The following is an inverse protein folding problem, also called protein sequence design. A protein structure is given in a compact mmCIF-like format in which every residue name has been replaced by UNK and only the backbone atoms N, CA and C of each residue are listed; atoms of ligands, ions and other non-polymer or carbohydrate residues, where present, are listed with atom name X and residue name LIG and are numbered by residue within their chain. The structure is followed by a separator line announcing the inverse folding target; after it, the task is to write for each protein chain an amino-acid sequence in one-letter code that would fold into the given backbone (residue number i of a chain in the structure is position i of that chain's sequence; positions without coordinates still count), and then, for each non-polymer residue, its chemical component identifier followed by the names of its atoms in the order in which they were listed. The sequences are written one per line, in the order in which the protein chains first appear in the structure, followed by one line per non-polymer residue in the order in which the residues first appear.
data_IF_924756267345
#
_entry.id   IF_924756267345
#
_cell.length_a   1.000
_cell.length_b   1.000
_cell.length_c   1.000
_cell.angle_alpha   90.00
_cell.angle_beta   90.00
_cell.angle_gamma   90.00
#
_symmetry.space_group_name_H-M   'P 1'
#
loop_
_entity.id
_entity.type
_entity.pdbx_description
1 polymer ?
#
# COMPACT_ATOMS: atom_id res chain seq x y z
N UNK A 1 -13.07 -6.01 17.16
CA UNK A 1 -12.36 -7.14 15.84
C UNK A 1 -11.27 -6.94 15.65
N UNK A 2 -10.74 -5.58 15.30
CA UNK A 2 -9.04 -5.66 15.15
C UNK A 2 -8.14 -6.04 16.52
N UNK A 3 -9.58 -5.47 17.99
CA UNK A 3 -8.85 -6.27 19.44
C UNK A 3 -8.88 -8.28 18.82
N UNK A 4 -9.56 -8.42 18.66
CA UNK A 4 -9.97 -9.89 18.99
C UNK A 4 -8.51 -10.23 17.99
N UNK A 5 -8.23 -9.77 16.55
CA UNK A 5 -7.33 -10.41 15.94
C UNK A 5 -5.99 -10.01 16.51
N UNK A 6 -5.83 -8.89 17.83
CA UNK A 6 -4.53 -8.66 18.06
C UNK A 6 -4.47 -9.21 19.43
N UNK A 7 -5.19 -9.75 20.38
CA UNK A 7 -5.50 -10.26 21.00
C UNK A 7 -5.03 -12.27 20.73
N UNK A 8 -5.80 -12.55 19.57
CA UNK A 8 -5.19 -14.24 19.38
C UNK A 8 -3.79 -13.80 18.95
N UNK A 9 -3.04 -13.11 18.43
CA UNK A 9 -1.75 -13.00 18.17
C UNK A 9 -0.89 -12.76 19.00
N UNK A 10 -1.76 -11.85 20.35
CA UNK A 10 -0.11 -11.58 21.07
C UNK A 10 -0.53 -12.92 22.52
N UNK A 11 -1.92 -13.61 23.02
CA UNK A 11 -2.44 -14.38 23.87
C UNK A 11 -1.99 -15.90 23.48
N UNK A 12 -1.96 -16.17 21.85
CA UNK A 12 -1.65 -17.48 21.93
C UNK A 12 -0.33 -17.82 20.87
N UNK A 13 0.64 -17.81 21.90
CA UNK A 13 1.81 -18.29 21.23
C UNK A 13 2.13 -19.27 20.73
N UNK A 14 2.31 -19.38 19.59
CA UNK A 14 2.62 -20.21 18.64
C UNK A 14 3.93 -21.38 18.69
N UNK A 15 3.65 -22.94 18.64
CA UNK A 15 4.39 -23.91 18.98
C UNK A 15 5.13 -24.13 17.78
N UNK A 16 6.47 -23.49 17.54
CA UNK A 16 6.99 -23.42 16.00
C UNK A 16 7.12 -25.27 15.38
N UNK A 17 6.49 -26.15 16.49
CA UNK A 17 6.85 -27.33 15.83
C UNK A 17 5.76 -27.73 14.74
N UNK A 18 4.63 -26.90 14.90
CA UNK A 18 3.32 -27.32 13.71
C UNK A 18 3.21 -27.30 12.33
N UNK A 19 4.22 -26.01 11.93
CA UNK A 19 3.70 -26.14 10.67
C UNK A 19 5.39 -25.50 10.28
N UNK A 20 5.51 -26.37 9.34
CA UNK A 20 7.30 -26.37 8.61
C UNK A 20 7.14 -25.28 7.61
N UNK A 21 7.32 -23.97 8.39
CA UNK A 21 7.88 -23.21 7.69
C UNK A 21 9.23 -23.03 7.13
N UNK A 22 9.42 -22.99 5.94
CA UNK A 22 10.58 -23.16 5.40
C UNK A 22 12.13 -22.91 6.35
N UNK A 23 11.82 -21.50 6.48
CA UNK A 23 13.20 -20.29 6.67
C UNK A 23 12.68 -19.52 7.74
N UNK A 24 11.75 -19.34 9.11
CA UNK A 24 11.70 -18.39 9.79
C UNK A 24 12.92 -17.74 10.45
N UNK A 25 14.10 -18.59 10.71
CA UNK A 25 15.34 -18.30 11.62
C UNK A 25 16.24 -17.33 10.93
N UNK A 26 16.09 -17.34 9.35
CA UNK A 26 17.22 -16.41 8.41
C UNK A 26 17.03 -15.34 8.75
N UNK A 27 14.96 -14.52 8.66
CA UNK A 27 14.75 -13.61 8.74
C UNK A 27 14.97 -13.00 10.22
N UNK A 28 14.70 -13.48 11.22
CA UNK A 28 15.14 -13.04 12.48
C UNK A 28 16.44 -13.02 12.89
N UNK A 29 17.28 -13.69 12.31
CA UNK A 29 19.11 -13.53 12.60
C UNK A 29 19.48 -11.84 11.72
N UNK A 30 18.73 -11.90 10.74
CA UNK A 30 18.84 -10.92 9.98
C UNK A 30 18.45 -9.30 10.62
N UNK A 31 17.14 -9.54 11.37
CA UNK A 31 16.49 -8.36 11.84
C UNK A 31 17.69 -8.32 13.37
N UNK A 32 17.93 -9.26 13.67
CA UNK A 32 18.76 -8.91 15.18
C UNK A 32 20.37 -8.72 14.59
N UNK A 33 20.58 -8.74 13.51
CA UNK A 33 21.85 -8.10 12.81
C UNK A 33 21.79 -6.66 12.58
N UNK A 34 21.03 -6.29 11.89
CA UNK A 34 20.66 -5.44 11.46
C UNK A 34 20.17 -4.12 12.69
N UNK A 35 19.53 -5.20 13.81
CA UNK A 35 19.12 -3.96 15.25
C UNK A 35 20.63 -3.66 15.66
N UNK A 36 22.00 -4.44 15.35
CA UNK A 36 23.66 -4.14 16.31
C UNK A 36 23.77 -2.78 14.67
N UNK A 37 23.06 -2.87 13.59
CA UNK A 37 23.85 -2.37 12.53
C UNK A 37 24.69 -2.91 11.71
N UNK A 38 25.03 -4.01 11.94
CA UNK A 38 25.73 -4.88 11.13
C UNK A 38 25.07 -6.10 9.87
N UNK A 39 25.25 -5.73 8.92
CA UNK A 39 24.82 -5.83 7.42
C UNK A 39 26.04 -7.08 7.09
N UNK A 40 26.83 -7.29 7.49
CA UNK A 40 27.23 -8.50 7.43
C UNK A 40 27.98 -9.34 8.08
N UNK A 41 27.44 -10.50 8.54
CA UNK A 41 28.50 -11.67 9.84
C UNK A 41 29.46 -12.46 9.47
N UNK A 42 30.49 -12.27 10.30
CA UNK A 42 31.68 -13.13 10.52
C UNK A 42 31.32 -14.38 10.25
N UNK A 43 32.66 -15.52 9.69
CA UNK A 43 31.93 -16.90 9.60
C UNK A 43 32.62 -17.45 11.10
N UNK A 44 32.76 -17.01 11.90
CA UNK A 44 32.27 -17.29 13.90
C UNK A 44 31.13 -16.92 13.75
N UNK A 45 30.26 -15.93 13.82
CA UNK A 45 29.12 -15.43 14.32
C UNK A 45 28.20 -16.56 13.38
N UNK A 46 28.34 -16.49 12.47
CA UNK A 46 27.29 -17.44 11.07
C UNK A 46 27.62 -18.94 11.52
N UNK A 47 28.28 -19.50 12.15
CA UNK A 47 28.52 -20.56 12.31
C UNK A 47 27.78 -20.98 14.14
N UNK A 48 28.25 -20.01 14.90
CA UNK A 48 27.46 -19.88 16.24
C UNK A 48 25.48 -19.61 16.04
N UNK A 49 25.05 -18.57 15.29
CA UNK A 49 24.15 -18.75 15.03
C UNK A 49 23.23 -20.38 14.21
N UNK A 50 24.34 -21.09 13.67
CA UNK A 50 23.98 -21.83 12.53
C UNK A 50 23.33 -22.93 13.52
N UNK A 51 24.83 -22.92 14.77
CA UNK A 51 24.51 -23.77 15.82
C UNK A 51 23.60 -24.06 16.72
N UNK A 52 23.02 -22.60 17.31
CA UNK A 52 21.74 -22.34 17.78
C UNK A 52 20.48 -22.90 16.98
N UNK A 53 20.18 -22.28 15.71
CA UNK A 53 18.99 -22.35 14.65
C UNK A 53 19.11 -23.96 15.11
N UNK A 54 20.11 -24.90 14.65
CA UNK A 54 20.44 -26.19 14.39
C UNK A 54 19.58 -27.07 15.23
N UNK A 55 19.97 -26.46 16.81
CA UNK A 55 19.45 -26.95 18.05
C UNK A 55 18.16 -26.89 18.29
N UNK A 56 17.92 -26.14 17.52
CA UNK A 56 16.04 -25.59 17.68
C UNK A 56 15.36 -26.45 16.48
N UNK A 57 15.96 -26.95 15.85
CA UNK A 57 15.38 -27.89 14.31
C UNK A 57 15.54 -27.15 13.91
N UNK A 58 16.26 -26.24 13.21
CA UNK A 58 16.13 -25.27 12.36
C UNK A 58 17.45 -25.56 11.38
N UNK A 59 17.11 -24.86 9.92
CA UNK A 59 18.07 -24.28 9.19
C UNK A 59 18.74 -23.14 8.75
N UNK A 60 19.48 -23.03 8.54
CA UNK A 60 20.34 -21.16 7.69
C UNK A 60 20.46 -21.24 6.45
N UNK A 61 20.02 -21.09 5.16
CA UNK A 61 19.45 -21.40 4.24
C UNK A 61 20.26 -20.06 3.42
N UNK A 62 19.93 -18.98 3.92
CA UNK A 62 19.64 -17.28 3.05
C UNK A 62 20.78 -16.43 3.60
N UNK A 63 22.11 -17.35 3.56
CA UNK A 63 23.54 -16.37 3.65
C UNK A 63 24.37 -17.16 2.99
N UNK A 64 25.04 -15.66 2.43
CA UNK A 64 25.79 -15.71 0.86
C UNK A 64 27.18 -14.99 1.46
N UNK A 65 28.38 -16.20 1.03
CA UNK A 65 29.64 -15.58 1.38
C UNK A 65 29.75 -15.02 0.13
N UNK A 66 30.27 -13.40 0.93
CA UNK A 66 30.84 -12.18 0.10
C UNK A 66 32.38 -12.03 0.03
N UNK A 67 32.73 -12.23 1.45
CA UNK A 67 34.31 -12.56 1.10
C UNK A 67 34.97 -13.73 1.97
N UNK A 68 36.14 -14.34 1.98
CA UNK A 68 36.54 -15.25 2.68
C UNK A 68 36.00 -15.90 4.30
N UNK A 69 36.10 -14.35 5.30
CA UNK A 69 35.43 -14.44 5.99
C UNK A 69 34.14 -13.54 6.06
N UNK A 70 33.44 -12.68 5.15
CA UNK A 70 31.94 -12.34 5.26
C UNK A 70 30.97 -13.19 4.79
N UNK A 71 29.82 -13.17 5.33
CA UNK A 71 28.62 -13.93 5.00
C UNK A 71 27.24 -12.36 4.92
N UNK A 72 26.84 -12.37 3.99
CA UNK A 72 25.72 -11.67 3.38
C UNK A 72 24.16 -12.00 3.65
N UNK A 73 22.77 -11.48 4.31
CA UNK A 73 21.79 -11.86 4.13
C UNK A 73 21.64 -11.93 2.32
N UNK A 74 20.73 -13.06 2.21
CA UNK A 74 20.91 -13.46 0.43
C UNK A 74 19.34 -12.81 0.16
N UNK A 75 18.30 -12.62 1.13
CA UNK A 75 17.12 -12.15 0.51
C UNK A 75 17.16 -10.88 0.26
N UNK A 76 15.60 -10.26 -0.30
CA UNK A 76 15.39 -8.78 0.09
C UNK A 76 15.68 -8.34 1.75
N UNK A 77 16.21 -7.28 1.88
CA UNK A 77 16.52 -6.86 3.16
C UNK A 77 15.29 -6.20 3.61
N UNK A 78 14.29 -5.89 2.77
CA UNK A 78 13.05 -4.36 3.49
C UNK A 78 12.01 -5.39 4.76
N UNK A 79 11.82 -6.51 4.68
CA UNK A 79 11.28 -7.19 6.02
C UNK A 79 11.89 -6.91 6.80
N UNK A 80 13.32 -7.29 7.36
CA UNK A 80 14.42 -7.70 8.40
C UNK A 80 14.34 -6.25 9.02
N UNK A 81 14.79 -4.93 7.69
CA UNK A 81 15.15 -3.65 8.42
C UNK A 81 13.30 -2.83 9.05
N UNK A 82 12.43 -3.41 8.71
CA UNK A 82 11.35 -3.48 9.52
C UNK A 82 10.59 -3.55 10.19
N UNK A 83 11.36 -5.21 10.54
CA UNK A 83 11.52 -5.96 12.23
C UNK A 83 12.19 -5.40 12.67
N UNK A 84 13.37 -5.08 12.54
CA UNK A 84 14.67 -4.39 13.45
C UNK A 84 14.01 -2.96 14.52
N UNK A 85 13.45 -2.09 14.18
CA UNK A 85 12.71 -1.37 14.99
C UNK A 85 11.75 -2.40 16.34
N UNK A 86 11.16 -3.21 16.03
CA UNK A 86 10.55 -3.71 16.74
C UNK A 86 11.49 -5.27 17.52
N UNK A 87 12.33 -5.65 16.84
CA UNK A 87 13.21 -6.21 17.92
C UNK A 87 13.57 -5.62 18.64
N UNK A 88 14.44 -4.13 18.22
CA UNK A 88 15.08 -3.27 19.30
C UNK A 88 14.37 -3.37 20.62
N UNK A 89 12.99 -2.85 20.44
CA UNK A 89 11.86 -2.97 21.67
C UNK A 89 11.61 -4.66 22.49
N UNK A 90 12.21 -5.53 21.72
CA UNK A 90 11.88 -6.90 22.51
C UNK A 90 10.67 -7.16 22.30
N UNK A 91 9.62 -6.77 20.61
CA UNK A 91 8.69 -7.30 20.73
C UNK A 91 8.08 -7.07 19.13
N UNK A 92 8.70 -8.49 18.48
CA UNK A 92 9.31 -8.42 16.88
C UNK A 92 8.11 -9.03 16.00
N UNK A 93 6.77 -9.20 17.09
CA UNK A 93 5.59 -9.94 16.75
C UNK A 93 5.09 -8.41 16.31
N UNK A 94 5.27 -7.21 16.48
CA UNK A 94 4.45 -6.79 16.61
C UNK A 94 4.28 -5.60 14.91
N UNK A 95 5.44 -6.21 14.44
CA UNK A 95 5.65 -5.65 12.67
C UNK A 95 4.72 -5.78 12.27
N UNK A 96 3.91 -6.86 12.22
CA UNK A 96 2.71 -7.47 10.61
C UNK A 96 1.68 -7.19 11.43
N UNK A 97 1.40 -6.34 13.05
CA UNK A 97 0.37 -5.88 13.46
C UNK A 97 0.65 -4.09 13.00
N UNK A 98 1.77 -3.84 13.10
CA UNK A 98 1.92 -2.78 12.84
C UNK A 98 1.75 -2.21 11.09
N UNK A 99 1.94 -3.01 10.29
CA UNK A 99 2.35 -3.21 8.87
C UNK A 99 0.55 -3.54 8.54
N UNK A 100 -0.07 -3.94 9.09
CA UNK A 100 -1.84 -4.22 8.80
C UNK A 100 -2.49 -3.01 9.51
N UNK A 101 -2.37 -2.22 10.61
CA UNK A 101 -2.85 -0.94 11.24
C UNK A 101 -2.47 -0.24 9.57
N UNK A 102 -1.58 -0.01 9.41
CA UNK A 102 -0.98 1.25 8.35
C UNK A 102 -1.73 0.91 7.08
N UNK A 103 -2.06 -0.65 6.53
CA UNK A 103 -2.76 -0.77 5.36
C UNK A 103 -4.57 -0.34 5.94
N UNK A 104 -4.36 -0.63 7.13
CA UNK A 104 -6.18 -0.37 7.13
C UNK A 104 -6.46 1.20 7.38
N UNK A 105 -5.18 2.20 7.49
CA UNK A 105 -5.00 3.47 8.08
C UNK A 105 -5.08 4.36 7.17
N UNK A 106 -5.17 3.48 5.76
CA UNK A 106 -4.72 4.22 4.01
C UNK A 106 -6.00 3.67 3.78
N UNK A 107 -6.38 2.44 3.43
CA UNK A 107 -7.42 1.74 2.58
C UNK A 107 -8.69 2.03 3.21
N UNK A 108 -8.92 2.30 4.58
CA UNK A 108 -10.59 2.43 5.34
C UNK A 108 -11.12 3.82 4.11
N UNK A 109 -10.05 5.20 4.94
CA UNK A 109 -10.76 6.21 3.93
C UNK A 109 -11.17 6.36 2.78
N UNK A 110 -10.27 5.69 1.78
CA UNK A 110 -10.09 5.41 0.36
C UNK A 110 -11.69 4.91 0.07
N UNK A 111 -11.75 3.87 0.63
CA UNK A 111 -13.12 3.01 0.61
C UNK A 111 -14.25 3.63 1.30
N UNK A 112 -14.12 4.32 2.06
CA UNK A 112 -15.29 5.28 2.95
C UNK A 112 -15.49 6.21 1.95
N UNK A 113 -14.76 7.45 1.48
CA UNK A 113 -14.95 8.21 0.33
C UNK A 113 -15.52 8.07 -0.78
N UNK A 114 -15.02 6.22 -1.48
CA UNK A 114 -15.64 6.25 -2.73
C UNK A 114 -16.95 4.95 -2.50
N UNK A 115 -16.94 4.70 -1.66
CA UNK A 115 -18.49 4.10 -1.32
C UNK A 115 -19.17 4.73 -0.32
N UNK A 116 -19.08 3.82 0.88
CA UNK A 116 -19.58 4.17 2.29
C UNK A 116 -18.84 3.65 3.51
N UNK A 117 -19.81 4.53 4.32
CA UNK A 117 -18.50 3.58 5.80
C UNK A 117 -19.09 2.00 6.04
N UNK A 118 -20.23 1.48 5.64
CA UNK A 118 -19.99 -0.15 6.01
C UNK A 118 -19.39 -1.13 4.59
N UNK A 119 -19.33 -0.37 3.26
CA UNK A 119 -18.43 -1.03 2.33
C UNK A 119 -17.14 -0.91 2.98
N UNK A 120 -16.39 0.06 3.11
CA UNK A 120 -15.48 0.12 4.03
C UNK A 120 -14.82 -0.63 4.89
N UNK A 121 -16.03 -1.11 6.06
CA UNK A 121 -15.72 -1.41 7.21
C UNK A 121 -15.38 -3.18 6.89
N UNK A 122 -16.13 -3.59 5.75
CA UNK A 122 -16.24 -4.41 5.45
C UNK A 122 -14.80 -4.97 4.05
N UNK A 123 -14.34 -3.73 3.77
CA UNK A 123 -13.02 -3.86 2.65
C UNK A 123 -12.05 -4.51 3.83
N UNK A 124 -11.61 -3.41 4.79
CA UNK A 124 -10.69 -3.63 5.35
C UNK A 124 -10.78 -5.14 6.70
N UNK A 125 -12.56 -5.25 7.05
CA UNK A 125 -12.39 -6.40 8.15
C UNK A 125 -12.17 -7.73 6.90
N UNK A 126 -12.42 -7.73 5.86
CA UNK A 126 -11.76 -8.90 4.52
C UNK A 126 -10.07 -8.96 4.23
N UNK A 127 -9.63 -7.93 4.20
CA UNK A 127 -8.44 -7.90 4.51
C UNK A 127 -7.45 -8.20 5.87
N UNK A 128 -7.66 -8.40 6.47
CA UNK A 128 -7.56 -8.84 8.04
C UNK A 128 -7.92 -9.62 8.32
N UNK A 129 -9.11 -10.40 8.05
CA UNK A 129 -9.22 -11.66 8.05
C UNK A 129 -9.36 -12.65 6.72
N UNK A 130 -8.42 -12.28 6.05
CA UNK A 130 -8.19 -12.94 5.14
C UNK A 130 -7.08 -14.06 5.29
N UNK A 131 -7.16 -15.17 5.16
CA UNK A 131 -6.07 -16.20 5.00
C UNK A 131 -4.68 -15.72 5.84
N UNK A 132 -3.93 -15.09 4.21
CA UNK A 132 -2.78 -14.66 4.56
C UNK A 132 -2.18 -13.55 5.98
N UNK A 133 -3.72 -12.70 5.90
CA UNK A 133 -3.71 -11.87 7.08
C UNK A 133 -3.57 -12.44 8.37
N UNK A 134 -4.19 -13.51 8.72
CA UNK A 134 -4.39 -14.06 9.96
C UNK A 134 -3.31 -15.02 10.22
N UNK A 135 -2.77 -15.62 8.72
CA UNK A 135 -1.13 -16.34 9.31
C UNK A 135 0.15 -15.48 9.04
N UNK A 136 0.18 -14.39 8.27
CA UNK A 136 1.16 -13.84 8.99
C UNK A 136 1.36 -12.66 10.46
N UNK A 137 -0.22 -12.64 10.43
CA UNK A 137 -0.34 -11.67 12.01
C UNK A 137 -0.17 -12.35 13.11
N UNK A 138 0.05 -14.19 12.80
CA UNK A 138 0.49 -15.34 13.63
C UNK A 138 2.10 -15.50 13.56
N UNK A 139 2.54 -15.11 12.42
CA UNK A 139 3.71 -16.00 11.80
C UNK A 139 4.31 -14.29 11.76
N UNK A 140 4.88 -13.63 12.31
CA UNK A 140 5.78 -12.25 11.77
C UNK A 140 6.94 -12.58 11.27
N UNK A 141 7.56 -13.53 10.59
CA UNK A 141 8.96 -13.56 10.33
C UNK A 141 7.93 -13.80 8.51
N UNK A 142 6.99 -13.70 7.94
CA UNK A 142 6.66 -13.73 6.76
C UNK A 142 6.53 -12.55 5.84
N UNK A 143 7.35 -12.66 5.07
CA UNK A 143 7.82 -11.53 3.89
C UNK A 143 7.10 -11.17 3.11
N UNK A 144 5.99 -12.67 3.05
CA UNK A 144 5.19 -12.38 2.02
C UNK A 144 3.77 -11.82 1.96
N UNK A 145 3.90 -11.11 3.47
CA UNK A 145 2.88 -10.28 4.07
C UNK A 145 3.07 -9.01 3.91
N UNK A 146 4.24 -8.80 4.44
CA UNK A 146 5.13 -6.96 4.07
C UNK A 146 5.10 -6.61 2.72
N UNK A 147 5.40 -7.83 2.02
CA UNK A 147 5.60 -7.78 0.28
C UNK A 147 4.08 -7.45 -0.45
N UNK A 148 3.06 -7.85 0.02
CA UNK A 148 2.07 -7.98 -0.21
C UNK A 148 0.88 -6.47 0.53
N UNK A 149 1.45 -5.77 1.64
CA UNK A 149 0.67 -4.76 2.24
C UNK A 149 1.54 -3.70 1.58
N UNK A 150 2.27 -3.32 1.62
CA UNK A 150 3.26 -2.21 0.78
C UNK A 150 2.32 -1.71 -0.83
N UNK A 151 2.40 -2.69 -1.56
CA UNK A 151 1.88 -2.51 -2.68
C UNK A 151 0.54 -2.08 -2.24
N UNK A 152 -0.15 -2.72 -1.82
CA UNK A 152 -1.95 -2.21 -1.46
C UNK A 152 -1.71 -0.65 -0.95
N UNK A 153 -0.67 -0.41 -0.04
CA UNK A 153 -0.75 1.05 0.76
C UNK A 153 -0.29 2.03 -0.49
N UNK A 154 0.45 1.41 -1.49
CA UNK A 154 0.96 2.25 -2.15
C UNK A 154 -0.04 2.62 -3.57
N UNK A 155 -0.96 1.47 -3.52
CA UNK A 155 -1.35 1.77 -4.96
C UNK A 155 -3.02 2.60 -3.88
N UNK A 156 -3.25 2.19 -2.55
CA UNK A 156 -4.75 2.78 -2.03
C UNK A 156 -4.14 4.42 -2.37
N UNK A 157 -2.82 4.91 -2.01
CA UNK A 157 -2.67 6.42 -1.79
C UNK A 157 -2.49 6.75 -3.59
N UNK A 158 -1.84 6.41 -4.31
CA UNK A 158 -2.07 6.65 -5.95
C UNK A 158 -3.43 6.95 -6.16
N UNK A 159 -4.75 5.64 -5.64
CA UNK A 159 -5.77 6.60 -6.03
C UNK A 159 -6.68 7.37 -5.24
N UNK A 160 -5.91 7.60 -4.23
CA UNK A 160 -6.31 8.65 -3.22
C UNK A 160 -5.69 9.76 -3.89
N UNK A 161 -4.71 10.13 -4.14
CA UNK A 161 -4.40 11.31 -5.06
C UNK A 161 -5.18 11.61 -6.33
N UNK A 162 -5.35 10.38 -7.09
CA UNK A 162 -6.42 10.69 -8.32
C UNK A 162 -7.38 10.77 -7.81
N UNK A 163 -8.29 10.57 -7.50
CA UNK A 163 -9.51 10.57 -6.93
C UNK A 163 -9.87 12.87 -6.38
N UNK A 164 -8.66 12.98 -5.64
CA UNK A 164 -8.51 14.37 -5.62
C UNK A 164 -9.66 14.51 -3.74
N UNK A 165 -9.22 13.54 -3.16
CA UNK A 165 -9.91 13.12 -2.14
C UNK A 165 -8.60 14.30 -0.84
N UNK A 166 -9.41 15.27 -0.11
CA UNK A 166 -8.73 15.81 0.76
C UNK A 166 -8.43 16.62 0.02
N UNK A 167 -7.54 17.77 0.96
CA UNK A 167 -6.81 19.54 0.55
C UNK A 167 -5.90 19.38 -0.63
N UNK A 168 -6.07 20.18 -1.44
CA UNK A 168 -4.81 19.91 -2.75
C UNK A 168 -3.63 20.44 -2.04
N UNK A 169 -3.43 20.62 -0.64
CA UNK A 169 -2.39 21.07 0.05
C UNK A 169 -1.31 19.70 0.45
N UNK A 170 -2.13 19.03 0.55
CA UNK A 170 -1.74 17.30 0.66
C UNK A 170 -1.53 16.13 -0.28
N UNK A 171 -2.29 17.10 -1.72
CA UNK A 171 -1.77 15.94 -2.69
C UNK A 171 -0.05 15.84 -3.31
N UNK A 172 0.23 16.71 -2.99
CA UNK A 172 2.08 16.30 -3.26
C UNK A 172 2.36 15.46 -2.23
N UNK A 173 1.92 15.44 -0.95
CA UNK A 173 2.79 14.54 0.30
C UNK A 173 2.24 12.79 0.00
N UNK A 174 1.23 13.27 -0.15
CA UNK A 174 0.11 11.42 -0.80
C UNK A 174 0.74 11.05 -1.74
N UNK A 175 1.37 11.39 -2.79
CA UNK A 175 2.09 11.16 -4.43
C UNK A 175 3.32 10.54 -3.86
N UNK A 176 4.14 11.36 -2.85
CA UNK A 176 4.95 11.32 -2.26
C UNK A 176 5.30 9.48 -1.48
N UNK A 177 4.05 9.96 -0.71
CA UNK A 177 3.97 8.61 0.44
C UNK A 177 3.65 7.79 -0.97
N UNK A 178 2.73 7.65 -1.95
CA UNK A 178 2.67 6.58 -2.60
C UNK A 178 3.85 6.43 -3.40
N UNK A 179 4.57 6.92 -4.05
CA UNK A 179 5.86 6.77 -4.50
C UNK A 179 6.92 6.11 -3.38
N UNK A 180 7.09 6.76 -2.26
CA UNK A 180 8.10 6.19 -0.92
C UNK A 180 7.85 4.48 -1.20
N UNK A 181 6.20 4.44 -0.90
CA UNK A 181 5.68 2.90 -0.28
C UNK A 181 5.72 1.70 -1.50
N UNK A 182 5.75 2.63 -2.88
CA UNK A 182 5.89 1.80 -3.95
C UNK A 182 7.53 1.36 -4.34
N UNK A 183 8.04 2.26 -3.63
CA UNK A 183 10.05 1.99 -3.66
C UNK A 183 10.15 0.70 -2.99
N UNK A 184 9.90 1.36 -1.43
CA UNK A 184 9.75 0.27 -0.05
C UNK A 184 9.23 -1.30 -0.87
N UNK A 185 8.25 -1.41 -1.44
CA UNK A 185 7.70 -2.87 -1.87
C UNK A 185 8.77 -3.41 -2.30
N UNK A 186 9.60 -2.70 -3.50
CA UNK A 186 10.68 -3.13 -3.96
C UNK A 186 11.43 -3.82 -3.40
N UNK A 187 12.45 -3.00 -2.08
CA UNK A 187 12.77 -3.18 -1.25
C UNK A 187 12.78 -4.33 -0.27
N UNK A 188 11.49 -4.40 -0.21
CA UNK A 188 11.10 -5.69 0.59
C UNK A 188 10.57 -6.85 0.34
N UNK A 189 10.44 -7.06 -1.26
CA UNK A 189 10.08 -8.07 -2.24
C UNK A 189 10.72 -7.39 -3.74
N UNK A 190 11.82 -7.88 -4.19
CA UNK A 190 12.12 -7.68 -5.57
C UNK A 190 11.12 -8.41 -6.83
N UNK A 191 10.55 -9.04 -6.60
CA UNK A 191 9.40 -9.58 -7.32
C UNK A 191 8.04 -8.22 -7.74
N UNK A 192 8.41 -7.26 -6.30
CA UNK A 192 7.40 -6.18 -6.88
C UNK A 192 7.76 -5.16 -7.89
N UNK A 193 8.93 -5.58 -8.34
CA UNK A 193 9.49 -4.66 -9.14
C UNK A 193 8.20 -4.57 -10.63
N UNK A 194 8.00 -5.39 -10.34
CA UNK A 194 6.63 -5.33 -11.88
C UNK A 194 5.58 -4.63 -11.71
N UNK A 195 5.10 -4.47 -10.23
CA UNK A 195 3.68 -3.83 -9.82
C UNK A 195 4.35 -2.14 -9.62
N UNK A 196 6.16 -2.32 -9.41
CA UNK A 196 6.27 -0.75 -9.44
C UNK A 196 5.97 -0.49 -10.51
N UNK A 197 6.44 -0.83 -11.64
CA UNK A 197 6.28 -0.37 -13.03
C UNK A 197 5.23 0.09 -13.61
N UNK A 198 4.02 -0.96 -13.10
CA UNK A 198 2.35 -0.83 -13.35
C UNK A 198 2.11 0.27 -13.08
N UNK A 199 2.71 1.21 -11.66
CA UNK A 199 2.26 1.67 -11.18
C UNK A 199 2.81 3.22 -11.46
N UNK A 200 3.85 3.07 -12.16
CA UNK A 200 4.31 3.96 -12.84
C UNK A 200 4.09 4.89 -14.47
N UNK A 201 3.44 2.99 -14.56
CA UNK A 201 2.58 3.48 -15.99
C UNK A 201 1.52 3.93 -16.17
N UNK A 202 1.07 3.78 -14.75
CA UNK A 202 -0.31 4.20 -14.54
C UNK A 202 -0.70 5.76 -14.74
N UNK A 203 1.00 6.21 -13.87
CA UNK A 203 0.95 7.57 -13.23
C UNK A 203 1.17 8.12 -14.43
N UNK A 204 1.89 7.88 -15.43
CA UNK A 204 2.93 8.39 -16.85
C UNK A 204 1.54 8.37 -17.69
N UNK A 205 0.30 7.46 -17.40
CA UNK A 205 -0.88 7.44 -17.91
C UNK A 205 -1.86 8.30 -18.17
N UNK A 206 -1.87 8.74 -16.76
CA UNK A 206 -2.60 9.68 -16.28
C UNK A 206 -2.12 11.42 -16.50
N UNK A 207 -0.82 11.48 -16.78
CA UNK A 207 -0.18 12.80 -16.80
C UNK A 207 -0.12 13.25 -18.48
N UNK A 208 -0.31 11.88 -19.68
CA UNK A 208 0.19 12.40 -20.65
C UNK A 208 -1.85 11.71 -21.38
N UNK A 209 -2.59 11.59 -20.67
CA UNK A 209 -3.77 11.55 -21.20
C UNK A 209 -4.75 12.60 -21.14
N UNK A 210 -4.28 14.10 -20.63
CA UNK A 210 -5.14 15.61 -20.55
C UNK A 210 -6.11 15.45 -20.82
N UNK A 211 -7.38 14.63 -20.38
CA UNK A 211 -8.20 14.56 -20.85
C UNK A 211 -9.05 14.56 -19.48
N UNK A 212 -9.09 14.39 -18.24
CA UNK A 212 -9.47 14.46 -17.53
C UNK A 212 -9.09 15.37 -16.23
N UNK A 213 -8.09 16.38 -16.57
CA UNK A 213 -8.11 17.41 -15.72
C UNK A 213 -8.96 18.67 -15.67
N UNK A 214 -9.68 18.65 -17.37
CA UNK A 214 -10.11 19.72 -17.78
C UNK A 214 -11.17 19.84 -17.18
N UNK A 215 -12.10 18.34 -17.07
CA UNK A 215 -13.11 18.43 -16.38
C UNK A 215 -14.02 18.61 -14.94
N UNK A 216 -12.92 19.02 -14.00
CA UNK A 216 -12.82 19.23 -12.80
C UNK A 216 -12.07 20.75 -12.07
N UNK A 217 -12.29 21.43 -12.58
CA UNK A 217 -11.63 22.71 -13.07
C UNK A 217 -13.11 23.91 -12.47
N UNK A 218 -13.35 24.03 -11.48
CA UNK A 218 -13.98 25.24 -10.80
C UNK A 218 -14.67 25.73 -12.27
N UNK A 219 -14.04 26.54 -12.70
CA UNK A 219 -13.59 27.39 -14.08
C UNK A 219 -14.33 26.52 -15.32
N UNK A 220 -14.01 25.15 -15.18
CA UNK A 220 -14.86 24.50 -16.62
C UNK A 220 -16.18 23.64 -15.70
N UNK A 221 -17.01 24.76 -15.36
CA UNK A 221 -18.58 24.09 -15.28
C UNK A 221 -19.26 24.69 -16.46
N UNK A 222 -20.35 23.99 -16.89
CA UNK A 222 -21.47 23.80 -17.95
C UNK A 222 -22.10 25.36 -17.11
N UNK A 223 -22.04 26.20 -18.00
CA UNK A 223 -22.71 27.40 -18.20
C UNK A 223 -24.09 27.22 -18.27
N UNK A 224 -25.25 27.53 -18.13
CA UNK A 224 -26.64 27.04 -18.48
C UNK A 224 -27.69 27.88 -17.74
N UNK A 225 -27.76 29.73 -18.51
CA UNK A 225 -28.46 30.13 -18.03
C UNK A 225 -28.94 31.30 -18.74
N UNK A 226 -30.47 31.98 -18.14
CA UNK A 226 -31.06 32.93 -19.41
C UNK A 226 -30.34 34.45 -18.86
N UNK A 227 -30.39 35.21 -19.83
CA UNK A 227 -29.78 36.14 -20.09
C UNK A 227 -30.82 37.53 -19.55
N UNK A 228 -30.40 38.91 -19.18
CA UNK A 228 -31.33 39.61 -18.87
C UNK A 228 -32.32 40.40 -20.42
N UNK A 229 -31.87 40.08 -21.46
CA UNK A 229 -31.97 40.35 -22.86
C UNK A 229 -33.55 38.69 -22.83
N UNK A 230 -34.81 39.23 -23.41
CA UNK A 230 -36.01 38.34 -23.54
C UNK A 230 -35.67 37.42 -25.01
N UNK A 231 -35.91 36.22 -24.53
CA UNK A 231 -35.09 35.08 -25.49
C UNK A 231 -33.49 34.78 -25.87
N UNK A 232 -32.89 35.26 -24.74
CA UNK A 232 -31.12 34.51 -24.82
C UNK A 232 -30.80 33.78 -23.97
N UNK A 233 -30.21 32.61 -24.28
CA UNK A 233 -30.13 31.14 -23.22
C UNK A 233 -28.50 31.56 -23.36
N UNK A 234 -28.09 30.88 -22.66
CA UNK A 234 -26.11 31.14 -22.72
C UNK A 234 -25.84 29.16 -22.14
N UNK A 235 -25.44 29.12 -23.39
CA UNK A 235 -24.83 27.60 -23.05
C UNK A 235 -23.18 27.81 -23.56
N UNK A 236 -22.60 27.06 -22.50
CA UNK A 236 -21.60 27.01 -22.42
C UNK A 236 -20.68 26.45 -21.73
N UNK A 237 -18.76 26.30 -21.48
CA UNK A 237 -18.20 25.57 -20.97
C UNK A 237 -18.45 23.86 -20.66
N UNK A 238 -19.05 22.94 -22.13
CA UNK A 238 -19.35 22.05 -22.41
C UNK A 238 -17.88 21.02 -22.55
N UNK A 239 -16.74 21.80 -23.50
CA UNK A 239 -15.30 20.89 -23.40
C UNK A 239 -14.93 19.85 -22.50
N UNK A 240 -15.38 19.91 -21.12
CA UNK A 240 -14.91 19.06 -20.14
C UNK A 240 -16.01 18.09 -19.79
N UNK A 241 -17.18 17.82 -20.03
CA UNK A 241 -17.88 17.06 -19.56
C UNK A 241 -18.53 15.79 -20.81
N UNK A 242 -17.98 16.20 -21.87
CA UNK A 242 -18.06 14.99 -22.73
C UNK A 242 -19.92 15.43 -23.85
N UNK A 243 -19.75 14.35 -25.05
CA UNK A 243 -20.70 15.12 -25.85
C UNK A 243 -21.81 14.46 -25.34
N UNK A 244 -22.18 13.35 -24.36
CA UNK A 244 -23.49 13.74 -23.28
C UNK A 244 -23.78 14.74 -22.94
N UNK A 245 -23.07 15.79 -22.30
CA UNK A 245 -23.72 16.91 -21.80
C UNK A 245 -23.90 18.23 -22.75
N UNK A 246 -23.21 17.81 -23.76
CA UNK A 246 -23.74 18.62 -24.63
C UNK A 246 -24.76 18.37 -25.57
N UNK A 247 -25.89 17.00 -25.40
CA UNK A 247 -27.13 16.77 -26.05
C UNK A 247 -28.32 17.04 -25.19
N UNK A 248 -27.96 17.11 -23.66
CA UNK A 248 -28.90 17.34 -22.59
C UNK A 248 -28.97 19.13 -22.40
N UNK A 249 -27.78 19.76 -22.37
CA UNK A 249 -27.62 20.97 -22.51
C UNK A 249 -28.62 21.56 -23.85
N UNK A 250 -28.20 20.89 -24.95
CA UNK A 250 -29.27 21.12 -26.35
C UNK A 250 -30.53 21.60 -26.18
N UNK A 251 -30.86 20.17 -25.42
CA UNK A 251 -32.33 19.76 -25.10
C UNK A 251 -33.13 21.37 -24.30
N UNK A 252 -32.02 21.25 -22.77
CA UNK A 252 -32.33 22.78 -21.60
C UNK A 252 -32.55 23.88 -22.93
N UNK A 253 -31.58 24.71 -23.78
CA UNK A 253 -31.38 25.51 -24.21
C UNK A 253 -32.99 25.70 -25.12
N UNK A 254 -33.42 24.35 -26.10
CA UNK A 254 -34.80 24.33 -26.67
C UNK A 254 -35.88 24.50 -25.99
N UNK A 255 -35.67 24.40 -24.93
CA UNK A 255 -36.94 24.61 -23.78
C UNK A 255 -37.33 26.40 -23.72
N UNK A 256 -35.94 26.89 -23.80
CA UNK A 256 -35.97 28.21 -23.12
C UNK A 256 -36.06 29.14 -24.30
N UNK A 257 -35.69 28.69 -25.33
CA UNK A 257 -35.66 29.65 -26.91
C UNK A 257 -37.45 29.75 -27.24
N UNK A 258 -37.60 30.95 -27.97
CA UNK A 258 -39.27 31.07 -28.27
C UNK A 258 -39.29 29.76 -29.43
N UNK A 259 -40.66 29.59 -28.84
CA UNK A 259 -41.17 28.63 -29.82
C UNK A 259 -42.20 29.95 -30.89
N UNK A 260 -41.79 29.36 -32.37
CA UNK A 260 -42.10 30.04 -33.17
C UNK A 260 -44.01 29.78 -33.28
#
# INVERSE_FOLDING_TARGET
MLLTALLLTLIVPYKQGRLRMPEPWSYELAAESFAQGKWVLSTAELAAAHTKIRLQGGQLTQYIKVTPEQWAFRQSPGHPLEMTLFTRMGMPRLVNVFLAMLAVLVTYPLLASRYNERMALLGVTLLLWSPLSLLALHHYQMDTFAGGIWPLIAGTLLLWYVEGIGSKQYATVILFLSGAATGWSVVVRQTNGLLAAVMVGFLLFLLFSKQTYYCKTQENRPLACSLPVEGAYLTGGVSGFGIMSCLALGELTAVHLPQP
#
